data_IF_520946314303
#
_entry.id   IF_520946314303
#
_cell.length_a   1.000
_cell.length_b   1.000
_cell.length_c   1.000
_cell.angle_alpha   90.00
_cell.angle_beta   90.00
_cell.angle_gamma   90.00
#
_symmetry.space_group_name_H-M   'P 1'
#
loop_
_entity.id
_entity.type
_entity.pdbx_description
1 polymer ?
#
# COMPACT_ATOMS: atom_id res chain seq x y z
N UNK A 1 -5.57 0.61 18.41
CA UNK A 1 -5.23 1.25 17.35
C UNK A 1 -4.07 2.61 16.96
N UNK A 2 -3.06 2.27 16.42
CA UNK A 2 -2.01 3.00 16.76
C UNK A 2 -2.24 4.23 15.80
N UNK A 3 -1.87 5.74 16.62
CA UNK A 3 -2.10 6.59 15.64
C UNK A 3 -0.47 7.49 15.43
N UNK A 4 0.34 7.68 14.08
CA UNK A 4 1.38 7.70 13.30
C UNK A 4 1.21 8.79 12.61
N UNK A 5 2.59 9.77 13.15
CA UNK A 5 3.08 10.92 12.03
C UNK A 5 4.20 10.53 11.82
N UNK A 6 4.06 10.55 10.05
CA UNK A 6 5.45 10.43 9.16
C UNK A 6 5.93 11.67 8.35
N UNK A 7 6.78 12.31 8.57
CA UNK A 7 7.60 13.78 8.34
C UNK A 7 9.12 13.47 8.15
N UNK A 8 9.11 14.51 7.31
CA UNK A 8 11.00 14.59 6.66
C UNK A 8 10.68 13.81 5.06
N UNK A 9 11.75 13.63 4.58
CA UNK A 9 12.14 12.33 3.12
C UNK A 9 11.09 11.23 3.65
N UNK A 10 10.67 10.28 2.57
CA UNK A 10 10.31 8.84 3.11
C UNK A 10 11.71 8.22 3.56
N UNK A 11 13.05 8.09 3.42
CA UNK A 11 13.90 7.97 4.33
C UNK A 11 13.75 8.03 5.39
N UNK A 12 13.83 9.09 5.77
CA UNK A 12 13.77 9.90 7.09
C UNK A 12 12.67 9.42 7.76
N UNK A 13 11.38 9.18 7.27
CA UNK A 13 9.93 8.73 7.65
C UNK A 13 9.93 6.86 8.58
N UNK A 14 10.35 6.35 7.74
CA UNK A 14 11.16 5.29 7.70
C UNK A 14 12.07 4.55 8.66
N UNK A 15 13.33 5.50 8.69
CA UNK A 15 14.44 5.28 9.57
C UNK A 15 13.89 5.56 10.79
N UNK A 16 13.12 6.74 11.30
CA UNK A 16 12.50 6.93 12.64
C UNK A 16 11.35 5.98 12.70
N UNK A 17 10.73 5.65 12.50
CA UNK A 17 9.65 4.71 12.57
C UNK A 17 10.48 3.11 13.24
N UNK A 18 11.21 2.82 12.15
CA UNK A 18 12.12 1.43 12.35
C UNK A 18 12.65 1.85 13.66
N UNK A 19 13.48 2.76 14.20
CA UNK A 19 14.12 2.93 15.18
C UNK A 19 12.86 3.40 16.36
N UNK A 20 12.10 3.64 16.36
CA UNK A 20 11.38 3.73 17.42
C UNK A 20 10.41 2.34 17.76
N UNK A 21 10.08 1.90 16.81
CA UNK A 21 9.74 0.28 17.01
C UNK A 21 11.22 -0.40 17.95
N UNK A 22 12.31 -0.52 17.22
CA UNK A 22 13.22 -1.20 17.97
C UNK A 22 13.30 -0.60 19.19
N UNK A 23 13.18 0.60 19.66
CA UNK A 23 13.58 1.33 21.17
C UNK A 23 12.48 0.64 22.07
N UNK A 24 11.29 -0.22 21.50
CA UNK A 24 9.77 -0.34 22.22
C UNK A 24 10.38 -2.17 22.01
N UNK A 25 11.64 -2.45 21.54
CA UNK A 25 11.40 -4.22 21.37
C UNK A 25 10.40 -4.39 20.39
N UNK A 26 9.74 -3.70 19.60
CA UNK A 26 9.11 -4.41 18.35
C UNK A 26 9.74 -4.40 17.18
N UNK A 27 10.15 -5.98 16.95
CA UNK A 27 10.72 -6.46 15.72
C UNK A 27 10.11 -6.76 14.96
N UNK A 28 9.94 -6.03 13.61
CA UNK A 28 9.13 -6.17 12.28
C UNK A 28 9.01 -7.81 12.02
N UNK A 29 10.35 -8.15 11.99
CA UNK A 29 10.82 -9.43 11.26
C UNK A 29 10.00 -10.61 12.24
N UNK A 30 9.23 -10.08 13.49
CA UNK A 30 9.20 -10.88 14.34
C UNK A 30 7.63 -11.16 14.10
N UNK A 31 6.63 -9.97 13.98
CA UNK A 31 5.41 -9.72 13.34
C UNK A 31 4.90 -10.13 12.11
N UNK A 32 5.45 -11.12 11.25
CA UNK A 32 4.93 -11.18 9.90
C UNK A 32 4.40 -12.27 9.77
N UNK A 33 2.95 -12.16 9.21
CA UNK A 33 2.15 -13.25 9.09
C UNK A 33 2.23 -14.62 8.13
N UNK A 34 3.81 -14.62 8.13
CA UNK A 34 3.78 -15.75 7.12
C UNK A 34 5.18 -15.99 7.14
N UNK A 35 5.87 -17.04 6.34
CA UNK A 35 6.92 -17.27 6.35
C UNK A 35 7.46 -16.67 5.15
N UNK A 36 9.32 -15.84 5.58
CA UNK A 36 9.81 -15.53 4.41
C UNK A 36 10.60 -16.99 4.01
N UNK A 37 9.75 -17.34 2.59
CA UNK A 37 10.68 -18.09 1.22
C UNK A 37 11.73 -17.63 0.66
N UNK A 38 12.53 -18.54 -0.03
CA UNK A 38 13.30 -17.77 -0.66
C UNK A 38 12.90 -17.70 -2.10
N UNK A 39 11.39 -18.19 -2.28
CA UNK A 39 10.42 -17.54 -3.44
C UNK A 39 10.08 -16.33 -3.38
N UNK A 40 9.80 -15.87 -2.17
CA UNK A 40 9.31 -14.52 -2.14
C UNK A 40 10.81 -13.42 -1.73
N UNK A 41 11.89 -13.92 -1.49
CA UNK A 41 13.09 -13.17 -2.19
C UNK A 41 13.19 -12.95 -3.48
N UNK A 42 13.01 -14.21 -3.64
CA UNK A 42 13.35 -14.19 -5.68
C UNK A 42 12.13 -13.17 -6.57
N UNK A 43 11.01 -13.43 -5.82
CA UNK A 43 10.24 -12.42 -6.35
C UNK A 43 10.03 -10.73 -6.10
N UNK A 44 11.03 -10.64 -5.00
CA UNK A 44 10.85 -9.09 -4.52
C UNK A 44 11.93 -8.39 -5.78
N UNK A 45 13.55 -9.45 -5.40
CA UNK A 45 14.36 -8.81 -6.87
C UNK A 45 13.97 -8.68 -7.77
N UNK A 46 12.64 -9.35 -8.04
CA UNK A 46 12.37 -9.30 -9.54
C UNK A 46 10.96 -8.13 -9.87
N UNK A 47 10.75 -7.77 -8.40
CA UNK A 47 9.68 -6.26 -8.23
C UNK A 47 10.82 -5.03 -8.50
N UNK A 48 12.20 -4.85 -7.27
CA UNK A 48 12.84 -4.47 -7.08
C UNK A 48 13.09 -3.10 -8.36
N UNK A 49 13.50 -3.38 -9.81
CA UNK A 49 13.78 -2.78 -10.91
C UNK A 49 12.54 -1.78 -11.23
N UNK A 50 11.19 -2.35 -10.85
CA UNK A 50 10.20 -1.57 -11.15
C UNK A 50 9.97 -0.39 -10.34
N UNK A 51 9.94 -1.20 -8.95
CA UNK A 51 9.84 0.17 -7.87
C UNK A 51 10.63 1.19 -8.06
N UNK A 52 12.49 0.86 -8.16
CA UNK A 52 13.11 2.19 -8.84
C UNK A 52 12.77 2.69 -9.81
N UNK A 53 12.40 2.41 -10.95
CA UNK A 53 11.56 3.23 -11.78
C UNK A 53 10.17 3.78 -11.50
N UNK A 54 9.55 3.78 -10.86
CA UNK A 54 8.05 3.84 -10.49
C UNK A 54 8.16 4.73 -9.32
N UNK A 55 8.43 3.95 -8.72
CA UNK A 55 8.21 4.77 -7.14
C UNK A 55 9.37 4.54 -5.62
N UNK A 56 10.37 5.67 -6.53
CA UNK A 56 12.03 4.91 -5.82
C UNK A 56 12.16 5.63 -4.59
N UNK A 57 10.81 6.45 -4.15
CA UNK A 57 10.72 7.13 -2.70
C UNK A 57 10.17 6.00 -1.64
N UNK A 58 9.80 5.41 -2.40
CA UNK A 58 9.18 3.84 -1.64
C UNK A 58 10.04 3.01 -1.29
N UNK A 59 11.27 2.91 -2.07
CA UNK A 59 12.26 2.08 -1.63
C UNK A 59 13.40 2.82 -1.10
N UNK A 60 13.34 4.16 -0.87
CA UNK A 60 14.30 4.86 -0.20
C UNK A 60 13.36 4.64 1.47
N UNK A 61 12.34 4.95 1.47
CA UNK A 61 11.48 4.56 2.69
C UNK A 61 11.97 2.93 3.52
N UNK A 62 12.01 2.09 2.46
CA UNK A 62 12.26 0.70 3.08
C UNK A 62 13.40 0.41 3.75
N UNK A 63 14.61 1.25 2.77
CA UNK A 63 15.76 1.17 3.16
C UNK A 63 16.42 1.86 4.58
N UNK A 64 15.18 3.37 4.79
CA UNK A 64 15.27 3.94 6.14
C UNK A 64 14.58 3.05 7.12
N UNK A 65 13.45 2.34 6.83
CA UNK A 65 12.99 1.39 7.89
C UNK A 65 13.76 0.40 8.51
N UNK A 66 14.73 -0.37 7.18
CA UNK A 66 15.64 -1.55 7.54
C UNK A 66 16.95 -1.23 8.30
N UNK A 67 17.73 0.40 8.07
CA UNK A 67 18.55 0.99 9.01
C UNK A 67 17.95 1.02 10.48
N UNK A 68 16.47 1.68 10.82
CA UNK A 68 16.45 1.49 11.90
C UNK A 68 16.07 0.73 12.50
N UNK A 69 15.59 -0.47 11.80
CA UNK A 69 15.22 -2.26 12.62
C UNK A 69 16.43 -2.30 12.35
N UNK A 70 17.84 -2.26 11.96
CA UNK A 70 18.90 -2.67 12.45
C UNK A 70 19.05 -4.40 11.10
N UNK A 71 17.90 -4.29 10.19
CA UNK A 71 17.67 -5.92 9.67
C UNK A 71 18.13 -5.35 8.12
N UNK A 72 18.47 -6.77 7.73
CA UNK A 72 18.35 -6.90 6.24
C UNK A 72 17.95 -6.44 5.29
N UNK A 73 17.70 -5.21 4.76
CA UNK A 73 16.30 -4.70 3.85
C UNK A 73 16.07 -5.45 2.77
N UNK A 74 16.83 -6.60 1.79
CA UNK A 74 16.07 -7.54 1.06
C UNK A 74 14.93 -8.19 1.59
N UNK A 75 15.16 -8.44 3.18
CA UNK A 75 14.45 -9.69 4.04
C UNK A 75 13.15 -8.40 4.06
N UNK A 76 13.24 -7.13 4.46
CA UNK A 76 11.71 -6.02 4.43
C UNK A 76 11.15 -6.08 3.20
N UNK A 77 12.31 -6.10 2.01
CA UNK A 77 11.40 -6.25 0.60
C UNK A 77 11.13 -7.12 -0.18
N UNK A 78 11.16 -8.53 0.16
CA UNK A 78 10.35 -9.42 0.42
C UNK A 78 9.35 -9.92 1.37
N UNK A 79 9.19 -8.81 2.42
CA UNK A 79 7.96 -8.53 3.14
C UNK A 79 6.87 -7.96 2.55
N UNK A 80 7.48 -6.82 2.02
CA UNK A 80 6.76 -5.31 1.59
C UNK A 80 6.23 -6.22 0.14
N UNK A 81 6.80 -5.97 -0.60
CA UNK A 81 6.82 -6.42 -1.97
C UNK A 81 5.69 -7.60 -2.40
N UNK A 82 5.65 -8.91 -1.95
CA UNK A 82 5.28 -9.91 -1.57
C UNK A 82 4.28 -9.78 -0.85
N UNK A 83 4.02 -9.41 0.56
CA UNK A 83 2.18 -8.87 0.68
C UNK A 83 0.91 -9.63 0.40
N UNK A 84 0.91 -8.62 -0.31
CA UNK A 84 -0.37 -8.80 -1.05
C UNK A 84 -0.26 -9.56 -2.34
N UNK A 85 0.10 -9.83 -2.73
CA UNK A 85 0.90 -10.36 -3.91
C UNK A 85 0.70 -12.33 -4.13
N UNK A 86 1.46 -12.37 -3.15
CA UNK A 86 0.99 -13.73 -2.42
C UNK A 86 0.53 -13.93 -1.01
N UNK A 87 -0.77 -13.18 -0.54
CA UNK A 87 -1.87 -13.24 0.44
C UNK A 87 -1.94 -14.44 1.54
N UNK A 88 -2.38 -14.78 2.54
CA UNK A 88 -3.21 -15.61 3.15
C UNK A 88 -4.69 -15.45 2.58
N UNK A 89 -5.75 -15.97 2.51
CA UNK A 89 -6.54 -15.74 2.65
C UNK A 89 -7.33 -14.35 3.38
N UNK A 90 -7.78 -13.61 2.68
CA UNK A 90 -8.19 -12.52 3.55
C UNK A 90 -9.73 -11.84 2.75
N UNK A 91 -10.74 -11.51 3.59
CA UNK A 91 -12.33 -11.18 2.84
C UNK A 91 -11.70 -9.52 3.25
N UNK A 92 -12.56 -8.32 2.68
CA UNK A 92 -12.60 -7.09 2.86
C UNK A 92 -14.12 -6.71 1.74
N UNK A 93 -14.80 -5.23 2.50
CA UNK A 93 -15.18 -4.99 1.38
C UNK A 93 -15.40 -3.08 1.61
N UNK A 94 -15.70 -2.80 0.07
CA UNK A 94 -15.22 -1.12 0.19
C UNK A 94 -16.55 -0.68 -0.59
N UNK A 95 -16.90 0.42 -0.37
CA UNK A 95 -18.04 1.02 -1.05
C UNK A 95 -17.69 2.38 -1.02
N UNK A 96 -17.97 3.37 -2.17
CA UNK A 96 -18.51 4.72 -2.01
C UNK A 96 -19.66 4.65 -2.73
N UNK A 97 -20.05 6.48 -2.36
CA UNK A 97 -21.26 6.49 -3.08
C UNK A 97 -21.11 8.71 -2.86
N UNK A 98 -21.91 9.42 -3.66
CA UNK A 98 -22.29 10.73 -3.60
C UNK A 98 -23.80 11.27 -3.13
N UNK A 99 -24.11 12.27 -2.41
CA UNK A 99 -24.94 12.63 -2.02
C UNK A 99 -25.11 14.27 -2.91
N UNK A 100 -26.14 14.92 -2.76
CA UNK A 100 -25.75 15.96 -3.13
C UNK A 100 -24.84 16.92 -1.99
N UNK A 101 -24.79 16.86 -0.66
CA UNK A 101 -24.39 17.46 0.77
C UNK A 101 -22.85 16.50 0.60
N UNK A 102 -22.61 15.25 0.56
CA UNK A 102 -21.47 15.01 0.88
C UNK A 102 -21.10 13.51 0.04
N UNK A 103 -19.74 13.33 -0.29
CA UNK A 103 -19.02 12.05 -0.74
C UNK A 103 -18.54 11.09 0.39
N UNK A 104 -18.90 9.87 0.37
CA UNK A 104 -18.49 8.59 1.31
C UNK A 104 -17.53 7.78 0.72
N UNK A 105 -16.04 7.56 1.46
CA UNK A 105 -15.72 6.15 0.73
C UNK A 105 -15.89 5.59 2.10
N UNK A 106 -16.35 4.02 2.00
CA UNK A 106 -16.41 3.17 3.59
C UNK A 106 -15.63 1.82 3.40
N UNK A 107 -14.84 1.54 4.19
CA UNK A 107 -14.00 -0.02 3.64
C UNK A 107 -14.13 -0.86 5.09
N UNK A 108 -14.20 -1.76 4.80
CA UNK A 108 -14.32 -2.66 6.26
C UNK A 108 -13.35 -3.53 6.09
N UNK A 109 -12.39 -4.23 6.77
CA UNK A 109 -11.40 -5.07 6.90
C UNK A 109 -11.64 -6.79 7.29
N UNK A 110 -12.08 -7.21 6.76
CA UNK A 110 -12.45 -9.16 7.51
C UNK A 110 -10.86 -9.60 7.38
N UNK A 111 -10.17 -9.41 8.38
CA UNK A 111 -9.39 -10.27 8.63
C UNK A 111 -8.69 -10.96 9.82
N UNK A 112 -7.89 -11.57 9.91
CA UNK A 112 -7.58 -12.19 11.58
C UNK A 112 -7.94 -11.26 12.71
N UNK A 113 -8.53 -11.51 13.42
CA UNK A 113 -8.57 -10.64 14.70
C UNK A 113 -7.55 -10.99 15.21
N UNK A 114 -6.14 -11.59 15.72
CA UNK A 114 -5.33 -11.46 15.77
C UNK A 114 -4.54 -10.21 15.79
N UNK A 115 -4.40 -9.96 14.26
CA UNK A 115 -4.04 -8.36 13.98
C UNK A 115 -4.91 -7.35 14.32
N UNK A 116 -5.81 -6.97 14.82
CA UNK A 116 -6.39 -5.88 14.90
C UNK A 116 -5.46 -5.08 16.02
N UNK A 117 -4.94 -5.21 17.08
CA UNK A 117 -3.94 -4.60 17.68
C UNK A 117 -3.31 -3.42 16.98
N UNK A 118 -2.61 -4.41 15.71
CA UNK A 118 -1.53 -3.68 14.66
C UNK A 118 -2.51 -2.86 13.78
N UNK A 119 -3.81 -2.60 13.97
CA UNK A 119 -4.09 -1.57 13.28
C UNK A 119 -3.70 -0.12 13.51
N UNK A 120 -3.18 0.57 12.54
CA UNK A 120 -3.12 1.92 12.94
C UNK A 120 -3.87 3.05 11.54
N UNK A 121 -3.74 3.83 12.08
CA UNK A 121 -3.89 5.28 11.27
C UNK A 121 -2.85 6.12 10.98
N UNK A 122 -2.54 6.58 10.25
CA UNK A 122 -1.19 6.98 10.13
C UNK A 122 -1.54 8.86 9.05
N UNK A 123 -0.86 9.32 9.58
CA UNK A 123 -1.08 10.73 8.80
C UNK A 123 0.82 10.80 8.13
N UNK A 124 0.86 11.08 6.75
CA UNK A 124 2.12 11.00 6.00
C UNK A 124 2.05 12.35 5.37
N UNK A 125 2.97 13.38 6.18
CA UNK A 125 3.72 14.76 5.55
C UNK A 125 5.14 14.51 5.44
N UNK A 126 5.57 14.21 3.96
CA UNK A 126 6.63 14.18 3.39
C UNK A 126 7.27 15.46 2.88
N UNK A 127 8.72 15.46 2.80
CA UNK A 127 9.00 16.46 1.78
C UNK A 127 9.48 16.67 0.70
N UNK A 128 9.86 15.57 0.24
CA UNK A 128 10.24 15.07 -1.06
C UNK A 128 9.25 14.81 -2.14
N UNK A 129 8.43 15.71 -2.48
CA UNK A 129 7.47 16.31 -3.77
C UNK A 129 6.29 15.26 -3.67
N UNK A 130 5.89 14.79 -3.13
CA UNK A 130 4.38 14.11 -2.67
C UNK A 130 3.31 14.46 -2.01
N UNK A 131 2.28 14.44 -2.41
CA UNK A 131 0.76 14.62 -1.49
C UNK A 131 0.98 14.52 -0.08
N UNK A 132 0.66 14.90 1.33
CA UNK A 132 0.46 15.00 2.30
C UNK A 132 -1.16 14.09 2.06
N UNK A 133 -1.25 12.78 2.96
CA UNK A 133 -2.10 12.04 3.24
C UNK A 133 -2.57 11.14 4.76
N UNK A 134 -3.92 11.11 5.11
CA UNK A 134 -3.99 9.92 5.95
C UNK A 134 -4.51 9.11 5.28
N UNK A 135 -4.19 7.52 6.33
CA UNK A 135 -4.47 6.34 5.85
C UNK A 135 -4.40 5.40 7.09
N UNK A 136 -5.29 4.22 6.90
CA UNK A 136 -5.13 3.28 7.35
C UNK A 136 -4.75 1.86 7.16
N UNK A 137 -4.10 0.92 7.79
CA UNK A 137 -2.88 0.19 7.85
C UNK A 137 -3.17 -0.92 9.05
N UNK A 138 -3.01 -2.07 8.59
CA UNK A 138 -2.61 -3.47 9.04
C UNK A 138 -0.75 -3.81 8.45
N UNK A 139 -0.43 -3.13 7.35
CA UNK A 139 0.60 -3.95 6.87
C UNK A 139 2.24 -2.71 6.43
N UNK A 140 2.05 -2.41 8.04
CA UNK A 140 3.71 -1.57 8.29
C UNK A 140 3.14 -0.36 7.43
N UNK A 141 3.58 0.01 6.09
CA UNK A 141 4.45 1.18 5.55
C UNK A 141 2.68 1.28 4.29
N UNK A 142 2.33 0.31 3.85
CA UNK A 142 1.54 -0.14 2.55
C UNK A 142 0.11 0.26 3.32
N UNK A 143 -0.08 1.17 2.43
CA UNK A 143 -2.00 1.30 2.91
C UNK A 143 -3.26 0.39 2.07
N UNK A 144 -3.92 0.38 3.44
CA UNK A 144 -5.04 -0.25 2.77
C UNK A 144 -6.38 0.78 2.61
N UNK A 145 -6.52 1.67 2.97
CA UNK A 145 -7.64 3.02 2.76
C UNK A 145 -7.12 4.18 2.95
N UNK A 146 -7.18 5.23 2.47
CA UNK A 146 -6.65 6.80 3.04
C UNK A 146 -7.21 7.76 2.00
N UNK A 147 -7.35 8.77 2.41
CA UNK A 147 -7.73 10.18 1.94
C UNK A 147 -6.27 11.48 1.83
N UNK A 148 -6.31 11.79 0.71
CA UNK A 148 -4.96 12.90 0.54
C UNK A 148 -5.48 14.33 0.99
N UNK A 149 -4.43 15.42 0.94
CA UNK A 149 -4.72 16.53 0.68
C UNK A 149 -5.39 17.03 -0.89
N UNK A 150 -5.61 16.58 -1.40
CA UNK A 150 -6.80 16.92 -2.71
C UNK A 150 -7.81 16.34 -2.56
N UNK A 151 -8.56 15.72 -1.72
CA UNK A 151 -9.42 14.60 -1.20
C UNK A 151 -9.66 13.63 -2.21
N UNK A 152 -8.62 12.84 -2.87
CA UNK A 152 -8.89 12.02 -3.44
C UNK A 152 -8.63 11.08 -2.67
N UNK A 153 -9.58 9.90 -2.63
CA UNK A 153 -9.78 8.66 -1.32
C UNK A 153 -9.93 6.96 -2.41
N UNK A 154 -8.96 6.54 -1.87
CA UNK A 154 -8.70 5.31 -2.26
C UNK A 154 -9.00 4.46 -1.25
N UNK A 155 -9.44 3.34 -1.30
CA UNK A 155 -9.73 1.70 -0.97
C UNK A 155 -9.29 0.70 -1.65
N UNK A 156 -9.07 -0.64 -1.56
CA UNK A 156 -8.69 -1.75 -1.51
C UNK A 156 -9.80 -2.84 -0.99
N UNK A 157 -10.06 -3.90 -1.51
CA UNK A 157 -10.26 -4.77 -1.53
C UNK A 157 -9.47 -6.17 -2.45
N UNK A 158 -9.02 -6.87 -1.18
CA UNK A 158 -8.22 -8.27 -2.25
C UNK A 158 -9.12 -9.05 -3.09
N UNK A 159 -8.70 -9.36 -4.01
CA UNK A 159 -9.27 -10.76 -4.67
C UNK A 159 -8.07 -11.71 -5.01
N UNK A 160 -8.76 -12.99 -5.31
CA UNK A 160 -7.45 -14.32 -5.56
C UNK A 160 -6.83 -14.34 -6.39
N UNK A 161 -5.56 -13.95 -6.57
CA UNK A 161 -4.79 -13.95 -7.56
C UNK A 161 -5.03 -15.33 -8.37
N UNK A 162 -5.07 -15.06 -9.84
CA UNK A 162 -5.01 -16.71 -10.20
C UNK A 162 -3.17 -16.56 -10.62
N UNK A 163 -2.75 -15.89 -10.73
CA UNK A 163 -1.16 -15.20 -11.11
C UNK A 163 -0.47 -14.22 -10.79
N UNK A 164 0.61 -14.46 -9.78
CA UNK A 164 1.31 -13.60 -9.38
C UNK A 164 2.39 -13.25 -10.23
N UNK A 165 2.52 -11.46 -10.35
CA UNK A 165 3.78 -11.23 -12.07
C UNK A 165 4.73 -10.34 -10.90
N UNK A 166 5.71 -9.73 -11.22
CA UNK A 166 6.47 -8.66 -10.39
C UNK A 166 5.59 -7.73 -11.50
N UNK A 167 5.78 -6.95 -10.05
CA UNK A 167 4.90 -5.44 -10.23
C UNK A 167 4.53 -4.92 -8.76
N UNK A 168 3.40 -3.52 -8.76
CA UNK A 168 3.24 -3.23 -7.59
C UNK A 168 1.78 -4.14 -6.87
N UNK A 169 2.09 -4.32 -5.58
CA UNK A 169 0.83 -4.49 -5.07
C UNK A 169 0.05 -4.07 -4.45
N UNK A 170 -1.58 -4.33 -4.03
CA UNK A 170 -2.39 -3.69 -3.44
C UNK A 170 -2.50 -2.50 -2.27
N UNK A 171 -1.82 -3.09 -1.43
CA UNK A 171 -0.79 -1.52 -0.51
C UNK A 171 -0.29 -0.58 -0.61
N UNK A 172 0.86 -0.95 -1.59
CA UNK A 172 1.77 0.11 -2.51
C UNK A 172 1.51 0.63 -3.83
N UNK A 173 -0.10 0.20 -4.20
CA UNK A 173 -0.71 0.75 -5.18
C UNK A 173 -1.50 2.37 -4.75
N UNK A 174 -2.22 1.32 -3.46
CA UNK A 174 -3.10 2.76 -2.66
C UNK A 174 -2.25 3.95 -2.31
N UNK A 175 -1.12 3.59 -1.20
CA UNK A 175 0.04 4.43 -1.25
C UNK A 175 0.10 5.29 -2.48
N UNK A 176 0.88 4.79 -3.20
CA UNK A 176 1.42 5.82 -4.58
C UNK A 176 -0.29 6.50 -4.98
N UNK A 177 -1.00 6.02 -5.13
CA UNK A 177 -1.93 7.02 -5.88
C UNK A 177 -2.18 8.12 -4.47
N UNK A 178 -2.06 7.99 -3.47
CA UNK A 178 -2.63 9.10 -2.13
C UNK A 178 -1.55 9.85 -2.45
N UNK A 179 -0.04 9.66 -3.09
CA UNK A 179 0.79 10.45 -3.09
C UNK A 179 1.25 10.94 -4.33
N UNK A 180 0.69 10.56 -5.22
CA UNK A 180 0.97 11.61 -6.88
C UNK A 180 -0.12 11.81 -7.62
N UNK A 181 -1.52 11.25 -7.02
CA UNK A 181 -2.42 11.48 -8.05
C UNK A 181 -3.47 13.02 -7.28
N UNK A 182 -4.31 13.50 -7.86
CA UNK A 182 -5.20 14.56 -7.41
C UNK A 182 -6.73 14.28 -7.15
N UNK A 183 -6.83 13.44 -8.17
CA UNK A 183 -8.35 13.19 -8.09
C UNK A 183 -8.47 11.45 -8.90
N UNK A 184 -9.23 10.94 -9.06
CA UNK A 184 -9.84 9.80 -9.95
C UNK A 184 -9.45 9.87 -11.68
N UNK A 185 -9.77 10.75 -12.29
CA UNK A 185 -8.91 10.79 -13.16
C UNK A 185 -7.46 10.58 -13.38
N UNK A 186 -6.48 11.08 -12.40
CA UNK A 186 -5.31 11.43 -12.26
C UNK A 186 -4.90 9.60 -11.82
N UNK A 187 -5.92 8.99 -10.98
CA UNK A 187 -5.67 7.87 -10.69
C UNK A 187 -5.83 6.86 -11.37
N UNK A 188 -7.08 6.81 -12.10
CA UNK A 188 -6.93 5.59 -13.30
C UNK A 188 -6.31 5.63 -14.31
N UNK A 189 -5.97 6.94 -14.68
CA UNK A 189 -4.73 7.24 -15.41
C UNK A 189 -3.31 6.45 -15.50
N UNK A 190 -2.79 7.20 -14.00
CA UNK A 190 -1.93 5.81 -13.28
C UNK A 190 -1.81 4.79 -13.44
N UNK A 191 -2.81 4.20 -13.04
CA UNK A 191 -3.23 2.38 -13.28
C UNK A 191 -2.96 1.67 -14.36
N UNK A 192 -3.26 2.55 -15.07
CA UNK A 192 -3.16 2.05 -16.62
C UNK A 192 -1.47 2.04 -17.08
N UNK A 193 -0.91 2.77 -16.26
CA UNK A 193 0.77 2.67 -16.63
C UNK A 193 1.53 1.98 -15.89
N UNK A 194 1.34 1.93 -15.03
CA UNK A 194 1.78 0.95 -13.24
C UNK A 194 1.65 -0.33 -13.85
N UNK A 195 2.98 -1.39 -13.63
CA UNK A 195 2.84 -3.25 -13.78
C UNK A 195 2.31 -3.48 -12.56
N UNK A 196 0.98 -3.74 -12.45
CA UNK A 196 0.15 -4.25 -11.13
C UNK A 196 0.71 -6.13 -10.90
N UNK A 197 0.95 -6.50 -9.62
CA UNK A 197 1.36 -7.91 -9.64
C UNK A 197 0.30 -8.61 -9.00
N UNK A 198 -0.75 -8.22 -8.52
CA UNK A 198 -2.02 -9.38 -7.99
C UNK A 198 -3.51 -8.21 -8.40
N UNK A 199 -3.97 -9.27 -7.96
CA UNK A 199 -5.71 -9.29 -8.54
C UNK A 199 -6.26 -8.72 -6.78
N UNK A 200 -7.15 -7.81 -7.28
CA UNK A 200 -7.46 -6.64 -6.63
C UNK A 200 -8.50 -5.80 -6.97
N UNK A 201 -9.28 -5.18 -5.82
CA UNK A 201 -10.38 -3.93 -6.32
C UNK A 201 -9.81 -2.99 -5.96
N UNK A 202 -9.67 -1.95 -6.72
CA UNK A 202 -9.58 -0.26 -6.10
C UNK A 202 -11.05 0.27 -6.30
N UNK A 203 -11.63 0.80 -5.11
CA UNK A 203 -12.68 1.98 -5.07
C UNK A 203 -11.58 3.17 -4.81
N UNK A 204 -12.17 4.11 -5.43
CA UNK A 204 -11.95 5.60 -5.65
C UNK A 204 -12.57 6.82 -5.65
N UNK A 205 -12.71 7.60 -5.35
CA UNK A 205 -13.89 8.71 -4.58
C UNK A 205 -12.79 9.92 -4.95
N UNK A 206 -13.22 10.91 -5.60
CA UNK A 206 -12.77 12.46 -5.24
C UNK A 206 -13.68 13.58 -4.77
N UNK A 207 -13.37 14.84 -4.47
CA UNK A 207 -14.09 16.02 -4.14
C UNK A 207 -15.11 16.48 -5.04
N UNK A 208 -14.89 15.94 -6.25
CA UNK A 208 -15.81 16.52 -8.15
C UNK A 208 -17.14 15.45 -7.65
N UNK A 209 -16.71 14.75 -6.88
CA UNK A 209 -18.16 13.35 -7.20
C UNK A 209 -18.17 12.42 -7.84
N UNK A 210 -16.43 12.33 -8.56
CA UNK A 210 -16.10 11.17 -9.20
C UNK A 210 -15.80 10.06 -8.48
N UNK A 211 -16.66 9.05 -9.05
CA UNK A 211 -16.52 7.70 -8.10
C UNK A 211 -15.79 6.52 -9.49
N UNK A 212 -14.98 5.57 -9.15
CA UNK A 212 -14.31 4.12 -9.58
C UNK A 212 -13.94 3.52 -8.75
N UNK A 213 -14.67 1.72 -9.54
CA UNK A 213 -14.14 0.74 -9.22
C UNK A 213 -13.35 0.29 -10.33
N UNK A 214 -12.25 -0.26 -9.48
CA UNK A 214 -11.52 -0.87 -10.61
C UNK A 214 -11.38 -2.54 -10.44
N UNK A 215 -11.26 -3.34 -10.97
CA UNK A 215 -11.71 -4.97 -11.17
C UNK A 215 -9.88 -5.03 -11.79
N UNK A 216 -8.73 -5.36 -10.82
CA UNK A 216 -7.41 -5.89 -11.54
C UNK A 216 -7.42 -7.11 -11.21
N UNK A 217 -7.37 -8.07 -12.48
CA UNK A 217 -7.31 -9.63 -12.41
C UNK A 217 -6.47 -9.80 -13.26
N UNK A 218 -5.72 -11.06 -13.59
CA UNK A 218 -4.78 -11.31 -14.47
C UNK A 218 -5.60 -10.73 -15.93
N UNK A 219 -4.30 -10.64 -16.99
CA UNK A 219 -5.27 -9.66 -18.08
C UNK A 219 -5.96 -10.97 -18.96
N UNK A 220 -7.39 -10.45 -18.56
CA UNK A 220 -8.43 -11.27 -19.88
C UNK A 220 -7.72 -11.57 -21.03
N UNK A 221 -8.24 -12.89 -21.66
CA UNK A 221 -7.78 -13.34 -23.00
C UNK A 221 -8.19 -11.94 -23.89
N UNK A 222 -9.31 -11.38 -24.15
CA UNK A 222 -9.74 -10.25 -23.80
C UNK A 222 -9.15 -9.27 -24.42
N UNK A 223 -7.78 -8.62 -23.46
CA UNK A 223 -6.48 -7.29 -22.83
C UNK A 223 -5.71 -7.68 -23.82
N UNK A 224 -5.34 -8.97 -24.93
CA UNK A 224 -4.48 -9.41 -25.33
C UNK A 224 -4.51 -8.87 -26.62
N UNK A 225 -5.50 -8.37 -27.30
CA UNK A 225 -6.21 -7.88 -28.56
C UNK A 225 -5.87 -6.67 -28.82
#
# INVERSE_FOLDING_TARGET
MYHAHFRGTHYEAGFRWGSLLLKHKNIILENIPFEITQERIDYALSCLPIYEKYYHEIVEEIQGLADGQQCDVRILQAVLFSMYSMPPSCNCSCFAFTTEQEILLGRNSDFLTEIERLNQNVVYKLTDGVYSFTGNTTAFIEIEDGVNEHGLAVGLTSVYPNQCKPGFNAGMIVRYLLEKCRNVSEAVSCLYQLPIASAQTLTLADTMGAIACLLYTSPSPRDMR
#
